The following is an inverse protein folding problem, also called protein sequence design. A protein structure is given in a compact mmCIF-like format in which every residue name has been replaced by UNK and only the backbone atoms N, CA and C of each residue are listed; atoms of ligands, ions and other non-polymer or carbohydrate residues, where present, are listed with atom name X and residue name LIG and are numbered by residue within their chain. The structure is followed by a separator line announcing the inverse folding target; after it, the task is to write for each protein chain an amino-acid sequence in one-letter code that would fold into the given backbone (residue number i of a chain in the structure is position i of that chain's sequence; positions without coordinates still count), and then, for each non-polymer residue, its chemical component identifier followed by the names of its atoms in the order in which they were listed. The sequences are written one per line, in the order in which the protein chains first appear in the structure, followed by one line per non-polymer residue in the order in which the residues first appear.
data_IF_504436734285
#
_entry.id   IF_504436734285
#
_cell.length_a   1.000
_cell.length_b   1.000
_cell.length_c   1.000
_cell.angle_alpha   90.00
_cell.angle_beta   90.00
_cell.angle_gamma   90.00
#
_symmetry.space_group_name_H-M   'P 1'
#
loop_
_entity.id
_entity.type
_entity.pdbx_description
1 polymer ?
#
# COMPACT_ATOMS: atom_id res chain seq x y z
N UNK A 1 -7.35 21.23 22.44
CA UNK A 1 -7.04 20.91 24.29
C UNK A 1 -7.49 19.42 24.12
N UNK A 2 -6.36 19.26 24.06
CA UNK A 2 -6.40 17.37 24.35
C UNK A 2 -6.20 17.33 25.96
N UNK A 3 -7.31 16.97 26.58
CA UNK A 3 -7.19 16.69 27.97
C UNK A 3 -6.75 15.39 28.34
N UNK A 4 -5.88 15.24 28.41
CA UNK A 4 -5.19 14.06 28.91
C UNK A 4 -6.27 14.46 30.12
N UNK A 5 -6.71 13.19 30.84
CA UNK A 5 -7.04 12.93 32.10
C UNK A 5 -6.09 12.70 33.26
N UNK A 6 -6.42 13.62 34.35
CA UNK A 6 -5.13 13.43 35.57
C UNK A 6 -5.35 12.28 35.93
N UNK A 7 -4.08 11.26 36.13
CA UNK A 7 -3.59 10.25 36.44
C UNK A 7 -4.39 10.13 38.27
N UNK A 8 -3.91 11.38 38.86
CA UNK A 8 -4.49 11.58 40.19
C UNK A 8 -4.74 12.94 40.52
N UNK A 9 -6.38 13.26 40.06
CA UNK A 9 -6.88 14.11 40.43
C UNK A 9 -6.95 14.76 41.77
N UNK A 10 -6.34 16.08 41.73
CA UNK A 10 -6.69 16.57 43.69
C UNK A 10 -5.82 15.66 44.45
N UNK A 11 -4.48 15.02 43.78
CA UNK A 11 -3.56 14.20 44.57
C UNK A 11 -4.22 12.81 44.75
N UNK A 12 -5.21 12.24 44.31
CA UNK A 12 -6.04 10.84 44.83
C UNK A 12 -5.91 10.22 43.30
N UNK A 13 -5.35 8.73 43.86
CA UNK A 13 -5.76 7.76 42.85
C UNK A 13 -7.30 7.57 42.65
N UNK A 14 -7.29 6.79 40.86
CA UNK A 14 -8.86 6.40 40.91
C UNK A 14 -8.61 5.26 41.22
N UNK A 15 -7.37 4.79 41.28
CA UNK A 15 -6.97 3.12 41.73
C UNK A 15 -6.69 2.66 42.64
N UNK A 16 -8.25 2.78 43.85
CA UNK A 16 -7.39 2.72 45.31
C UNK A 16 -7.29 1.28 45.47
N UNK A 17 -7.78 0.27 44.81
CA UNK A 17 -6.86 -1.32 44.72
C UNK A 17 -5.57 -1.26 44.70
N UNK A 18 -5.16 0.09 44.04
CA UNK A 18 -3.11 -0.20 43.77
C UNK A 18 -2.59 0.64 45.13
N UNK A 19 -1.58 -0.22 46.04
CA UNK A 19 -1.51 0.61 46.76
C UNK A 19 -2.22 1.73 47.67
N UNK A 20 -3.26 1.26 48.34
CA UNK A 20 -4.58 1.69 48.84
C UNK A 20 -4.95 3.23 48.35
N UNK A 21 -4.42 3.51 46.79
CA UNK A 21 -4.84 4.57 46.39
C UNK A 21 -3.57 6.04 46.58
N UNK A 22 -2.57 5.73 47.14
CA UNK A 22 -1.30 6.54 47.90
C UNK A 22 -0.73 7.01 46.25
N UNK A 23 -1.48 8.57 46.27
CA UNK A 23 -0.34 8.75 45.36
C UNK A 23 0.72 8.91 45.25
N UNK A 24 1.60 8.97 46.18
CA UNK A 24 3.29 8.96 46.50
C UNK A 24 3.90 8.02 46.45
N UNK A 25 3.22 7.22 46.77
CA UNK A 25 3.80 5.10 46.37
C UNK A 25 3.16 4.61 44.87
N UNK A 26 2.10 5.28 44.47
CA UNK A 26 2.33 4.89 43.31
C UNK A 26 3.30 5.81 42.47
N UNK A 27 3.70 6.85 42.43
CA UNK A 27 4.44 7.23 41.78
C UNK A 27 5.66 7.04 41.93
N UNK A 28 6.36 7.02 43.29
CA UNK A 28 7.46 6.17 43.66
C UNK A 28 7.76 5.13 42.86
N UNK A 29 6.93 3.87 42.96
CA UNK A 29 6.21 2.40 42.27
C UNK A 29 6.76 2.95 40.46
N UNK A 30 6.15 3.96 40.00
CA UNK A 30 6.62 4.23 38.86
C UNK A 30 7.87 4.59 38.44
N UNK A 31 8.46 5.21 39.33
CA UNK A 31 9.44 6.09 38.72
C UNK A 31 10.74 4.47 39.14
N UNK A 32 10.68 3.87 40.35
CA UNK A 32 11.01 2.22 40.46
C UNK A 32 10.87 1.27 39.39
N UNK A 33 9.81 1.15 38.68
CA UNK A 33 9.94 0.62 37.65
C UNK A 33 10.52 1.09 36.31
N UNK A 34 10.19 2.29 36.40
CA UNK A 34 11.26 3.19 35.41
C UNK A 34 12.69 3.35 34.91
N UNK A 35 13.24 3.07 36.50
CA UNK A 35 14.94 3.41 36.79
C UNK A 35 15.26 1.97 36.76
N UNK A 36 14.89 0.72 36.75
CA UNK A 36 15.49 -0.36 36.43
C UNK A 36 15.50 -0.67 35.09
N UNK A 37 15.16 0.20 33.95
CA UNK A 37 15.46 0.15 32.45
C UNK A 37 15.02 -1.37 31.65
N UNK A 38 16.45 -1.43 31.03
CA UNK A 38 16.39 -2.66 30.47
C UNK A 38 15.78 -4.13 31.58
N UNK A 39 16.07 -4.00 33.10
CA UNK A 39 16.05 -4.96 33.63
C UNK A 39 14.60 -4.82 34.15
N UNK A 40 13.68 -4.08 33.96
CA UNK A 40 12.21 -4.02 34.25
C UNK A 40 11.45 -4.88 33.74
N UNK A 41 10.70 -5.94 34.69
CA UNK A 41 10.07 -7.19 34.43
C UNK A 41 8.87 -6.22 33.39
N UNK A 42 7.83 -7.18 32.26
CA UNK A 42 7.08 -6.33 31.51
C UNK A 42 5.59 -6.36 32.78
N UNK A 43 4.81 -5.42 32.64
CA UNK A 43 3.94 -5.83 33.17
C UNK A 43 2.93 -7.12 32.56
N UNK A 44 2.18 -7.13 34.00
CA UNK A 44 1.45 -8.57 34.37
C UNK A 44 0.58 -7.91 32.69
N UNK A 45 -0.06 -8.81 32.16
CA UNK A 45 -0.94 -8.57 30.98
C UNK A 45 -0.46 -8.30 29.73
N UNK A 46 0.97 -7.83 29.56
CA UNK A 46 1.40 -7.34 28.40
C UNK A 46 2.08 -8.62 27.58
N UNK A 47 1.12 -9.56 27.49
CA UNK A 47 2.24 -10.63 26.89
C UNK A 47 2.75 -10.38 25.57
N UNK A 48 3.91 -11.10 25.39
CA UNK A 48 4.58 -10.86 23.19
C UNK A 48 3.35 -11.22 22.47
N UNK A 49 2.51 -10.40 22.41
CA UNK A 49 1.48 -10.36 21.46
C UNK A 49 2.22 -10.80 20.62
N UNK A 50 2.16 -11.92 19.40
CA UNK A 50 2.41 -11.92 17.82
C UNK A 50 2.49 -10.58 16.96
N UNK A 51 3.37 -9.71 16.42
CA UNK A 51 3.36 -8.90 16.06
C UNK A 51 3.31 -9.38 14.63
N UNK A 52 2.52 -10.57 14.33
CA UNK A 52 1.72 -11.34 13.00
C UNK A 52 0.62 -10.79 12.52
N UNK A 53 0.08 -10.54 11.66
CA UNK A 53 -1.42 -10.07 11.02
C UNK A 53 -1.77 -11.35 10.17
N UNK A 54 -2.53 -12.19 10.67
CA UNK A 54 -2.40 -13.21 9.72
C UNK A 54 -3.98 -13.03 8.91
N UNK A 55 -4.10 -13.72 7.19
CA UNK A 55 -5.25 -13.65 6.64
C UNK A 55 -5.83 -14.71 7.25
N UNK A 56 -7.09 -14.58 6.89
CA UNK A 56 -8.22 -15.25 7.35
C UNK A 56 -8.91 -15.91 6.24
N UNK A 57 -10.19 -15.38 6.35
CA UNK A 57 -11.24 -16.01 5.47
C UNK A 57 -11.75 -14.67 4.38
N UNK A 58 -11.36 -13.10 5.11
CA UNK A 58 -11.40 -11.80 4.70
C UNK A 58 -10.15 -11.13 5.01
N UNK A 59 -9.91 -9.96 4.25
CA UNK A 59 -9.18 -9.26 3.67
C UNK A 59 -8.39 -9.16 4.94
N UNK A 60 -7.27 -8.59 5.41
CA UNK A 60 -6.80 -8.03 6.17
C UNK A 60 -5.90 -6.72 5.85
N UNK A 61 -5.77 -5.49 6.25
CA UNK A 61 -5.35 -4.63 6.26
C UNK A 61 -4.26 -3.65 7.76
N UNK A 62 -3.12 -3.80 6.77
CA UNK A 62 -2.45 -3.00 8.02
C UNK A 62 -1.82 -1.20 7.25
N UNK A 63 -1.92 -0.46 8.04
CA UNK A 63 -1.28 0.79 7.82
C UNK A 63 -0.02 1.19 7.85
N UNK A 64 1.35 1.94 7.54
CA UNK A 64 2.46 2.37 8.18
C UNK A 64 3.84 2.67 7.08
N UNK A 65 4.83 3.03 8.17
CA UNK A 65 6.06 2.92 7.18
C UNK A 65 6.06 1.53 6.94
N UNK A 66 6.69 0.86 5.25
CA UNK A 66 6.80 -0.52 5.05
C UNK A 66 7.88 -0.15 3.81
N UNK A 67 7.50 -1.60 2.97
CA UNK A 67 8.51 -1.48 1.71
C UNK A 67 7.67 -0.78 0.80
N UNK A 68 6.22 -0.03 0.88
CA UNK A 68 5.50 0.72 0.27
C UNK A 68 6.03 2.37 0.85
N UNK A 69 7.24 3.11 1.24
CA UNK A 69 7.20 4.35 1.60
C UNK A 69 6.56 4.48 3.41
N UNK A 70 6.32 5.90 3.33
CA UNK A 70 5.79 6.53 4.81
C UNK A 70 4.23 5.96 4.59
N UNK A 71 3.92 6.08 3.32
CA UNK A 71 2.23 5.82 4.21
C UNK A 71 2.34 4.42 2.92
N UNK A 72 1.87 3.68 3.80
CA UNK A 72 1.88 2.39 2.81
C UNK A 72 0.48 1.88 3.40
N UNK A 73 0.12 1.22 2.70
CA UNK A 73 -1.47 0.72 2.78
C UNK A 73 -0.91 -1.06 2.85
N UNK A 74 -0.43 -2.30 3.47
CA UNK A 74 -0.49 -3.61 2.78
C UNK A 74 -1.54 -4.29 2.74
N UNK A 75 -2.41 -4.95 1.97
CA UNK A 75 -3.51 -5.75 1.97
C UNK A 75 -2.97 -7.20 1.83
N UNK A 76 -3.54 -7.85 2.73
CA UNK A 76 -3.44 -9.49 2.34
C UNK A 76 -5.11 -10.15 2.23
N UNK A 77 -4.27 -10.81 1.01
CA UNK A 77 -5.97 -11.72 0.57
C UNK A 77 -5.76 -13.46 0.95
N UNK A 78 -7.31 -13.64 0.95
CA UNK A 78 -7.42 -15.37 1.60
C UNK A 78 -6.35 -16.57 0.59
N UNK A 79 -6.30 -15.79 -0.74
CA UNK A 79 -5.49 -16.94 -1.58
C UNK A 79 -3.93 -16.62 -1.71
N UNK A 80 -3.74 -16.22 -0.44
CA UNK A 80 -2.15 -16.06 0.06
C UNK A 80 -1.75 -15.48 -1.09
N UNK A 81 -2.53 -14.39 -1.48
CA UNK A 81 -1.70 -13.34 -2.10
C UNK A 81 -1.60 -11.94 -1.36
N UNK A 82 -0.76 -10.96 -1.43
CA UNK A 82 -0.24 -9.85 -0.59
C UNK A 82 0.07 -8.73 -1.64
N UNK A 83 -0.43 -7.68 -1.23
CA UNK A 83 0.23 -5.98 -1.62
C UNK A 83 0.87 -5.18 -0.93
N UNK A 84 1.74 -4.21 -1.09
CA UNK A 84 1.50 -3.18 -0.60
C UNK A 84 1.39 -1.86 -1.81
N UNK A 85 0.36 -1.19 -0.93
CA UNK A 85 0.17 0.32 -2.29
C UNK A 85 0.60 1.26 -1.17
N UNK A 86 1.35 2.48 -1.77
CA UNK A 86 2.05 3.82 -1.40
C UNK A 86 0.67 4.83 -1.82
N UNK A 87 0.36 5.24 -0.44
CA UNK A 87 -1.01 6.39 -0.50
C UNK A 87 -0.19 7.73 -0.45
N UNK A 88 0.97 7.75 -0.67
CA UNK A 88 1.60 8.76 -1.00
C UNK A 88 1.89 9.05 -2.26
N UNK A 89 2.09 8.18 -3.13
CA UNK A 89 2.17 8.50 -4.73
C UNK A 89 1.39 7.55 -5.87
N UNK A 90 0.25 7.02 -5.16
CA UNK A 90 -0.58 6.24 -5.68
C UNK A 90 -0.50 5.13 -6.66
N UNK A 91 0.44 4.32 -6.16
CA UNK A 91 1.72 3.15 -6.41
C UNK A 91 1.24 2.08 -5.76
N UNK A 92 1.34 1.09 -6.77
CA UNK A 92 1.65 -0.52 -6.36
C UNK A 92 3.39 -0.57 -6.38
N UNK A 93 3.58 -0.68 -5.01
CA UNK A 93 4.57 -1.02 -4.40
C UNK A 93 5.48 -2.83 -4.33
N UNK A 94 4.67 -2.97 -3.97
CA UNK A 94 4.88 -4.64 -3.99
C UNK A 94 3.76 -5.32 -3.80
N UNK A 95 4.33 -6.90 -4.21
CA UNK A 95 3.28 -7.60 -4.44
C UNK A 95 3.96 -9.32 -3.78
N UNK A 96 3.54 -9.96 -3.17
CA UNK A 96 4.36 -11.27 -2.53
C UNK A 96 3.37 -12.14 -2.20
N UNK A 97 3.64 -13.47 -1.95
CA UNK A 97 2.59 -14.65 -1.18
C UNK A 97 3.25 -15.13 -0.21
N UNK A 98 2.38 -16.09 0.61
CA UNK A 98 2.17 -16.73 1.53
C UNK A 98 1.93 -15.72 2.79
N UNK A 99 2.32 -16.06 3.90
CA UNK A 99 2.37 -14.83 4.88
C UNK A 99 2.32 -13.24 4.82
N UNK A 100 1.06 -12.85 5.50
CA UNK A 100 0.92 -11.18 5.15
C UNK A 100 2.02 -10.21 5.49
N UNK A 101 1.89 -9.84 7.11
CA UNK A 101 3.05 -9.22 7.67
C UNK A 101 3.01 -8.98 9.10
N UNK A 102 4.24 -8.72 8.80
CA UNK A 102 4.35 -8.37 10.74
C UNK A 102 4.06 -6.81 10.76
N UNK A 103 3.49 -6.25 11.60
CA UNK A 103 3.29 -5.25 12.60
C UNK A 103 3.82 -4.43 13.69
N UNK A 104 4.65 -3.16 13.51
CA UNK A 104 5.33 -2.92 14.51
C UNK A 104 4.88 -1.33 15.24
N UNK A 105 5.13 -0.37 16.06
CA UNK A 105 5.05 0.82 16.26
C UNK A 105 5.27 1.71 14.71
N UNK A 106 3.90 1.95 14.19
CA UNK A 106 3.53 2.96 12.97
C UNK A 106 4.34 2.15 11.52
N UNK A 107 4.97 0.66 11.74
CA UNK A 107 5.30 0.14 10.26
C UNK A 107 4.91 -1.22 10.23
N UNK A 108 4.56 -1.58 9.32
CA UNK A 108 4.79 -2.84 8.73
C UNK A 108 5.99 -3.83 7.98
N UNK A 109 6.18 -4.78 7.66
CA UNK A 109 7.18 -5.65 7.27
C UNK A 109 6.12 -6.66 6.45
N UNK A 110 6.49 -7.65 5.37
CA UNK A 110 5.92 -8.52 4.63
C UNK A 110 6.84 -9.58 5.04
N UNK A 111 5.67 -10.74 5.25
CA UNK A 111 6.86 -12.14 5.78
C UNK A 111 6.89 -13.18 4.54
N UNK A 112 5.87 -12.97 3.62
CA UNK A 112 6.02 -14.04 2.63
C UNK A 112 6.93 -14.13 1.72
N UNK A 113 7.19 -15.09 0.83
CA UNK A 113 8.17 -15.40 -0.45
C UNK A 113 7.75 -15.16 -1.52
N UNK A 114 8.49 -14.89 -2.50
CA UNK A 114 8.16 -14.59 -3.86
C UNK A 114 8.10 -13.21 -4.09
N UNK A 115 8.46 -12.26 -3.24
CA UNK A 115 8.20 -10.57 -3.91
C UNK A 115 8.47 -10.06 -4.87
N UNK A 116 7.62 -9.33 -5.53
CA UNK A 116 7.83 -8.27 -6.51
C UNK A 116 8.01 -7.13 -6.03
N UNK A 117 9.00 -6.61 -6.54
CA UNK A 117 9.14 -4.80 -5.84
C UNK A 117 9.04 -4.10 -7.15
N UNK A 118 7.94 -3.36 -6.85
CA UNK A 118 7.85 -2.24 -7.96
C UNK A 118 8.87 -0.36 -7.35
N UNK A 119 9.53 0.14 -8.59
CA UNK A 119 10.26 1.64 -8.29
C UNK A 119 9.11 2.28 -8.13
N UNK A 120 9.81 3.22 -7.15
CA UNK A 120 8.83 4.31 -6.67
C UNK A 120 8.42 5.00 -7.95
N UNK A 121 7.73 6.13 -7.85
CA UNK A 121 7.15 7.06 -8.55
C UNK A 121 5.24 6.92 -9.24
N UNK A 122 4.65 8.16 -9.38
CA UNK A 122 3.86 8.12 -10.37
C UNK A 122 3.19 7.33 -11.18
N UNK A 123 1.87 6.45 -10.97
CA UNK A 123 1.08 5.24 -11.79
C UNK A 123 1.11 5.92 -13.27
N UNK A 124 0.56 7.18 -13.46
CA UNK A 124 0.03 7.90 -14.49
C UNK A 124 0.81 8.88 -15.08
N UNK A 125 1.79 9.78 -16.36
CA UNK A 125 2.19 10.30 -16.64
C UNK A 125 1.98 11.11 -17.60
N UNK A 126 2.01 12.17 -17.83
CA UNK A 126 2.00 12.40 -19.44
C UNK A 126 3.25 12.78 -19.99
N UNK A 127 4.03 11.72 -20.97
CA UNK A 127 5.22 12.02 -21.35
C UNK A 127 5.09 12.50 -23.10
N UNK A 128 6.18 13.46 -22.75
CA UNK A 128 6.41 14.24 -24.59
C UNK A 128 7.21 13.57 -25.59
N UNK A 129 8.02 12.30 -25.25
CA UNK A 129 8.49 11.46 -25.82
C UNK A 129 8.93 10.05 -24.82
N UNK A 130 9.01 8.70 -25.99
CA UNK A 130 9.51 7.75 -24.89
C UNK A 130 10.93 7.81 -24.50
N UNK A 131 11.41 8.95 -24.56
CA UNK A 131 12.82 9.24 -24.21
C UNK A 131 13.37 10.07 -23.14
N UNK A 132 11.31 10.88 -22.57
CA UNK A 132 11.55 11.09 -21.24
C UNK A 132 11.68 10.44 -19.93
N UNK A 133 12.44 11.10 -18.92
CA UNK A 133 12.37 10.13 -17.65
C UNK A 133 11.16 10.07 -16.99
N UNK A 134 10.80 9.00 -16.18
CA UNK A 134 9.85 9.03 -15.41
C UNK A 134 9.28 9.56 -14.28
N UNK A 135 8.81 10.47 -13.38
CA UNK A 135 9.06 11.08 -12.43
C UNK A 135 8.90 10.88 -11.30
N UNK A 136 10.16 11.18 -10.62
CA UNK A 136 10.39 10.28 -9.12
C UNK A 136 10.88 11.37 -8.68
N UNK A 137 10.80 11.42 -6.75
CA UNK A 137 10.31 12.41 -5.71
C UNK A 137 11.74 12.32 -5.27
N UNK A 138 12.25 13.86 -6.19
CA UNK A 138 13.77 14.23 -5.85
C UNK A 138 13.83 14.80 -4.07
N UNK A 139 14.91 14.88 -3.80
CA UNK A 139 14.96 15.21 -2.51
C UNK A 139 14.44 16.96 -1.95
N UNK A 140 14.16 17.52 -3.09
CA UNK A 140 14.17 18.77 -3.36
C UNK A 140 12.45 18.83 -3.82
N UNK A 141 11.87 17.80 -4.04
CA UNK A 141 10.51 17.92 -4.90
C UNK A 141 9.61 17.89 -3.60
N UNK A 142 9.65 18.35 -2.73
CA UNK A 142 8.34 18.96 -1.91
C UNK A 142 6.96 18.81 -2.37
N UNK A 143 6.09 19.37 -3.28
CA UNK A 143 5.38 19.14 -3.74
C UNK A 143 4.92 17.81 -4.60
N UNK A 144 5.91 16.90 -4.68
CA UNK A 144 5.79 15.78 -5.22
C UNK A 144 4.75 14.74 -4.23
N UNK A 145 3.50 14.26 -4.96
CA UNK A 145 3.40 14.41 -6.31
C UNK A 145 1.89 15.29 -6.52
N UNK A 146 1.95 16.02 -5.50
CA UNK A 146 0.70 16.73 -6.40
C UNK A 146 1.10 17.93 -7.42
N UNK A 147 2.06 18.27 -7.37
CA UNK A 147 2.60 18.53 -9.05
C UNK A 147 2.33 17.91 -10.24
N UNK A 148 2.44 17.10 -10.02
CA UNK A 148 1.86 15.63 -11.28
C UNK A 148 0.36 16.00 -10.92
N UNK A 149 -0.56 16.27 -10.43
CA UNK A 149 -1.97 16.62 -10.32
C UNK A 149 -2.74 15.58 -9.55
N UNK A 150 -1.90 15.40 -8.66
CA UNK A 150 -2.41 13.52 -7.69
C UNK A 150 -3.07 13.85 -6.17
N UNK A 151 -3.62 13.67 -5.97
CA UNK A 151 -4.89 13.49 -4.69
C UNK A 151 -5.16 12.30 -3.99
N UNK A 152 -4.54 12.00 -2.62
CA UNK A 152 -5.36 10.71 -2.52
C UNK A 152 -6.70 11.20 -2.09
N UNK A 153 -7.69 10.38 -2.48
CA UNK A 153 -9.02 10.34 -1.57
C UNK A 153 -9.22 9.23 -0.80
N UNK A 154 -8.44 8.53 -0.62
CA UNK A 154 -8.72 7.29 0.63
C UNK A 154 -9.12 5.89 -0.03
N UNK A 155 -10.00 5.75 0.72
CA UNK A 155 -10.22 3.84 -0.13
C UNK A 155 -11.53 3.50 0.63
N UNK A 156 -12.51 2.92 0.38
CA UNK A 156 -13.68 1.95 0.74
C UNK A 156 -12.96 0.77 0.27
N UNK A 157 -14.27 0.05 1.64
CA UNK A 157 -13.69 -0.92 2.01
C UNK A 157 -15.16 -1.60 1.03
N UNK A 158 -15.41 -3.14 0.34
CA UNK A 158 -16.44 -4.33 -0.01
C UNK A 158 -16.77 -4.89 1.21
N UNK A 159 -17.63 -5.27 1.15
CA UNK A 159 -18.28 -6.63 2.27
C UNK A 159 -17.14 -7.37 2.61
N UNK A 160 -16.39 -7.75 2.19
CA UNK A 160 -15.18 -9.07 2.09
C UNK A 160 -14.09 -7.73 2.71
N UNK A 161 -14.10 -6.74 2.68
CA UNK A 161 -12.93 -5.61 3.06
C UNK A 161 -12.04 -5.72 2.26
N UNK A 162 -11.99 -5.47 1.08
CA UNK A 162 -10.93 -5.43 0.00
C UNK A 162 -10.94 -3.94 -0.09
N UNK A 163 -10.27 -3.18 -0.31
CA UNK A 163 -10.11 -2.05 -0.50
C UNK A 163 -10.28 -1.49 -2.14
N UNK A 164 -11.06 -0.64 -2.19
CA UNK A 164 -10.93 0.40 -3.69
C UNK A 164 -10.27 1.70 -3.26
N UNK A 165 -8.96 1.91 -3.49
CA UNK A 165 -8.16 2.88 -3.68
C UNK A 165 -9.02 4.13 -4.48
N UNK A 166 -8.66 4.87 -3.71
CA UNK A 166 -9.33 6.51 -4.57
C UNK A 166 -8.49 7.83 -4.68
N UNK A 167 -7.93 8.03 -5.96
CA UNK A 167 -7.66 9.10 -6.14
C UNK A 167 -7.81 9.82 -7.08
N UNK A 168 -7.05 11.33 -7.43
CA UNK A 168 -7.14 11.99 -8.79
C UNK A 168 -5.99 11.86 -9.04
N UNK A 169 -6.10 11.83 -10.16
CA UNK A 169 -4.84 12.50 -11.53
C UNK A 169 -5.34 13.43 -12.67
N UNK A 170 -5.38 15.29 -12.11
CA UNK A 170 -5.40 16.06 -12.44
C UNK A 170 -7.29 15.77 -12.87
N UNK A 171 -8.02 16.40 -13.69
CA UNK A 171 -9.41 15.79 -13.94
C UNK A 171 -9.81 14.42 -14.06
N UNK A 172 -9.18 13.82 -13.69
CA UNK A 172 -9.10 12.22 -14.07
C UNK A 172 -9.18 11.44 -12.67
N UNK A 173 -10.58 11.19 -12.18
CA UNK A 173 -10.85 10.75 -10.50
C UNK A 173 -10.67 8.80 -11.42
N UNK A 174 -9.96 8.26 -10.19
CA UNK A 174 -9.00 7.20 -10.27
C UNK A 174 -9.91 6.21 -9.30
N UNK A 175 -10.62 4.85 -9.49
CA UNK A 175 -10.74 4.24 -8.81
C UNK A 175 -9.57 2.94 -8.93
N UNK A 176 -9.03 2.24 -7.61
CA UNK A 176 -8.11 1.10 -8.29
C UNK A 176 -7.98 0.09 -7.22
N UNK A 177 -8.89 -1.06 -7.95
CA UNK A 177 -9.11 -2.23 -6.94
C UNK A 177 -8.38 -3.59 -7.30
N UNK A 178 -7.91 -4.24 -6.65
CA UNK A 178 -7.69 -5.58 -6.31
C UNK A 178 -8.15 -6.71 -6.01
N UNK A 179 -8.23 -7.45 -6.63
CA UNK A 179 -8.98 -8.90 -6.38
C UNK A 179 -8.06 -10.26 -6.18
N UNK A 180 -7.92 -11.23 -5.73
CA UNK A 180 -7.07 -12.56 -5.22
C UNK A 180 -8.27 -13.05 -6.22
N UNK A 181 -7.61 -13.99 -7.03
CA UNK A 181 -7.83 -15.01 -7.82
C UNK A 181 -7.61 -16.43 -7.97
N UNK A 182 -8.21 -17.26 -7.76
CA UNK A 182 -7.83 -18.66 -7.46
C UNK A 182 -7.55 -19.19 -9.05
N UNK A 183 -6.06 -19.54 -8.96
CA UNK A 183 -5.77 -19.81 -10.45
C UNK A 183 -6.08 -21.52 -10.64
N UNK A 184 -5.98 -22.09 -11.93
CA UNK A 184 -6.02 -23.15 -11.95
C UNK A 184 -4.86 -24.37 -11.79
N UNK A 185 -4.04 -23.49 -11.17
CA UNK A 185 -2.50 -24.25 -11.05
C UNK A 185 -2.40 -24.48 -9.59
N UNK A 186 -4.01 -23.70 -8.89
CA UNK A 186 -3.65 -23.32 -7.67
C UNK A 186 -3.35 -22.61 -6.79
N UNK A 187 -1.92 -21.49 -7.42
CA UNK A 187 -1.83 -20.82 -7.35
C UNK A 187 -2.42 -19.48 -7.08
N UNK A 188 -2.93 -18.73 -6.13
CA UNK A 188 -4.09 -17.53 -6.42
C UNK A 188 -2.83 -16.48 -7.22
N UNK A 189 -3.58 -15.21 -8.27
CA UNK A 189 -2.88 -14.20 -9.02
C UNK A 189 -3.55 -12.99 -8.46
N UNK A 190 -3.53 -11.76 -8.71
CA UNK A 190 -4.72 -10.79 -8.69
C UNK A 190 -4.91 -10.33 -10.03
N UNK A 191 -6.39 -10.00 -9.86
CA UNK A 191 -7.18 -9.16 -10.53
C UNK A 191 -6.88 -7.61 -10.41
N UNK A 192 -6.42 -6.84 -11.19
CA UNK A 192 -6.53 -5.45 -10.59
C UNK A 192 -7.34 -4.74 -11.72
N UNK A 193 -8.62 -3.97 -11.26
CA UNK A 193 -9.30 -2.90 -12.02
C UNK A 193 -9.32 -1.73 -11.70
N UNK A 194 -8.79 -1.01 -12.55
CA UNK A 194 -8.80 0.73 -12.90
C UNK A 194 -10.18 1.31 -13.45
N UNK A 195 -10.90 1.69 -13.11
CA UNK A 195 -12.19 2.80 -13.28
C UNK A 195 -11.52 4.09 -13.07
N UNK A 196 -11.49 4.75 -14.66
CA UNK A 196 -11.29 6.20 -15.07
C UNK A 196 -12.08 7.12 -15.19
N UNK A 197 -12.82 7.99 -14.69
CA UNK A 197 -13.43 8.47 -14.84
C UNK A 197 -13.29 10.15 -15.10
N UNK A 198 -13.56 10.68 -16.31
CA UNK A 198 -13.53 12.08 -16.48
C UNK A 198 -14.52 12.87 -17.63
N UNK A 199 -15.15 14.35 -17.36
CA UNK A 199 -15.89 14.98 -17.66
C UNK A 199 -15.49 16.01 -19.21
N UNK A 200 -14.13 15.73 -18.84
CA UNK A 200 -13.51 15.99 -20.79
C UNK A 200 -12.59 15.33 -21.41
N UNK A 201 -12.28 15.36 -22.09
CA UNK A 201 -11.50 14.52 -23.18
C UNK A 201 -10.17 14.81 -22.39
N UNK A 202 -9.41 13.95 -22.63
CA UNK A 202 -7.98 13.69 -21.75
C UNK A 202 -7.04 13.76 -22.93
N UNK A 203 -6.16 14.62 -22.96
CA UNK A 203 -5.02 14.63 -23.86
C UNK A 203 -4.18 13.07 -23.26
N UNK A 204 -3.42 12.27 -24.31
CA UNK A 204 -3.10 11.36 -24.46
C UNK A 204 -2.33 10.68 -23.32
N UNK A 205 -2.05 9.80 -22.03
CA UNK A 205 -0.84 10.18 -21.19
C UNK A 205 -0.52 8.33 -21.07
N UNK A 206 0.18 7.47 -20.14
CA UNK A 206 0.80 6.71 -20.10
C UNK A 206 0.18 6.29 -18.42
N UNK A 207 0.10 5.11 -18.62
CA UNK A 207 -0.27 4.19 -17.51
C UNK A 207 1.01 3.43 -17.04
N UNK A 208 2.27 3.35 -16.02
CA UNK A 208 3.08 2.31 -16.13
C UNK A 208 2.39 1.21 -15.16
N UNK A 209 2.38 0.29 -16.18
CA UNK A 209 1.54 -0.86 -15.10
C UNK A 209 2.64 -1.80 -14.47
N UNK A 210 3.98 -1.96 -14.53
CA UNK A 210 4.29 -3.08 -14.18
C UNK A 210 6.07 -1.66 -14.35
N UNK A 211 7.01 -2.40 -13.53
CA UNK A 211 8.38 -1.84 -14.29
C UNK A 211 9.46 -3.15 -13.12
N UNK A 212 10.47 -3.54 -13.97
CA UNK A 212 11.28 -4.30 -13.08
C UNK A 212 12.76 -3.86 -13.82
N UNK A 213 13.56 -5.01 -13.64
CA UNK A 213 14.95 -4.92 -14.18
C UNK A 213 15.13 -5.44 -15.73
N UNK A 214 14.37 -5.83 -16.49
CA UNK A 214 14.10 -6.28 -18.04
C UNK A 214 12.86 -6.58 -17.90
N UNK A 215 12.26 -6.23 -18.94
CA UNK A 215 10.24 -6.67 -19.60
C UNK A 215 10.66 -6.73 -21.20
N UNK A 216 10.13 -8.31 -21.20
CA UNK A 216 9.76 -8.80 -22.47
C UNK A 216 8.41 -8.57 -23.05
N UNK A 217 8.23 -8.18 -24.03
CA UNK A 217 6.80 -8.05 -24.49
C UNK A 217 6.21 -9.60 -25.33
N UNK A 218 5.84 -10.24 -24.94
CA UNK A 218 4.94 -11.47 -25.23
C UNK A 218 3.98 -11.21 -26.21
N UNK A 219 3.23 -10.53 -26.04
CA UNK A 219 2.25 -10.05 -27.11
C UNK A 219 1.85 -8.78 -26.62
N UNK A 220 0.90 -8.21 -28.27
CA UNK A 220 0.32 -7.03 -27.67
C UNK A 220 -0.25 -6.60 -26.22
N UNK A 221 -0.59 -7.88 -25.12
CA UNK A 221 -1.31 -8.01 -23.96
C UNK A 221 -0.79 -8.86 -23.00
N UNK A 222 0.37 -8.75 -23.38
CA UNK A 222 0.74 -10.10 -22.26
C UNK A 222 2.80 -9.81 -22.19
N UNK A 223 3.10 -9.04 -21.52
CA UNK A 223 4.43 -9.05 -20.94
C UNK A 223 5.21 -9.69 -19.70
N UNK A 224 6.25 -10.38 -19.87
CA UNK A 224 7.04 -11.10 -18.84
C UNK A 224 7.90 -9.94 -18.03
N UNK A 225 7.99 -9.89 -16.87
CA UNK A 225 8.87 -8.71 -15.66
C UNK A 225 9.76 -10.08 -15.16
N UNK A 226 11.12 -10.00 -15.62
CA UNK A 226 11.39 -10.96 -14.42
C UNK A 226 10.81 -12.41 -14.26
N UNK A 227 9.86 -12.71 -12.83
CA UNK A 227 9.48 -13.97 -12.90
C UNK A 227 7.69 -13.31 -13.01
N UNK A 228 7.36 -12.45 -13.14
CA UNK A 228 5.65 -11.93 -12.94
C UNK A 228 5.79 -11.63 -14.82
N UNK A 229 4.08 -12.61 -14.35
CA UNK A 229 3.64 -12.08 -15.72
C UNK A 229 2.73 -10.92 -15.72
N UNK A 230 2.40 -10.24 -16.81
CA UNK A 230 1.76 -9.40 -16.27
C UNK A 230 0.31 -9.51 -17.97
N UNK A 231 -0.93 -9.63 -17.45
CA UNK A 231 -1.53 -9.61 -18.70
C UNK A 231 -2.80 -8.54 -18.74
N UNK A 232 -2.97 -7.52 -20.16
CA UNK A 232 -4.33 -7.31 -20.44
C UNK A 232 -5.19 -7.81 -20.74
N UNK A 233 -6.47 -7.81 -20.03
CA UNK A 233 -7.19 -8.46 -19.92
C UNK A 233 -8.09 -8.19 -21.24
N UNK A 234 -8.40 -6.75 -21.57
CA UNK A 234 -9.32 -6.36 -22.51
C UNK A 234 -9.11 -4.66 -22.82
N UNK A 235 -9.87 -4.59 -24.37
CA UNK A 235 -9.45 -2.99 -24.88
C UNK A 235 -8.51 -2.78 -25.25
N UNK A 236 -7.37 -2.49 -24.44
CA UNK A 236 -5.78 -1.28 -24.63
C UNK A 236 -4.61 -2.92 -25.25
N UNK A 237 -3.83 -2.30 -25.40
CA UNK A 237 -2.31 -2.77 -25.62
C UNK A 237 -0.99 -2.06 -24.85
N UNK A 238 0.06 -2.57 -24.60
CA UNK A 238 0.78 -2.01 -24.21
C UNK A 238 2.25 -2.45 -25.28
N UNK A 239 2.73 -1.30 -24.49
CA UNK A 239 4.41 -1.08 -25.22
C UNK A 239 5.77 -1.67 -23.56
N UNK A 240 6.61 -2.24 -24.60
CA UNK A 240 8.01 -2.05 -23.27
C UNK A 240 8.45 -1.22 -23.49
N UNK A 241 9.35 -0.16 -22.52
CA UNK A 241 9.97 0.69 -22.56
C UNK A 241 10.97 0.28 -22.01
N UNK A 242 12.31 0.15 -22.26
CA UNK A 242 13.67 -0.17 -22.33
C UNK A 242 14.04 0.71 -21.66
N UNK A 243 15.30 0.44 -20.31
CA UNK A 243 15.78 1.86 -19.49
C UNK A 243 16.04 0.56 -17.73
N UNK A 244 16.25 1.89 -16.88
CA UNK A 244 16.77 1.12 -15.98
C UNK A 244 16.06 2.13 -14.51
N UNK A 245 14.34 1.68 -14.05
CA UNK A 245 13.59 0.37 -14.96
C UNK A 245 13.22 0.31 -15.75
N UNK A 246 13.09 -0.87 -16.79
CA UNK A 246 12.37 -1.55 -17.61
C UNK A 246 10.73 -1.43 -17.54
N UNK A 247 10.23 -0.62 -18.57
CA UNK A 247 8.36 -0.86 -18.06
C UNK A 247 7.85 -1.17 -19.04
N UNK A 248 6.83 -1.37 -18.45
CA UNK A 248 5.25 -1.54 -19.43
C UNK A 248 4.19 -0.37 -19.37
N UNK A 249 4.48 0.24 -20.32
CA UNK A 249 3.52 1.39 -20.52
C UNK A 249 2.49 1.11 -21.26
N UNK A 250 0.80 1.54 -20.61
CA UNK A 250 -0.13 1.14 -21.54
C UNK A 250 -0.45 2.56 -22.04
N UNK A 251 -0.77 3.28 -23.36
CA UNK A 251 -1.19 4.33 -23.87
C UNK A 251 -2.38 4.59 -23.83
N UNK A 252 -2.87 5.72 -22.85
CA UNK A 252 -4.29 5.57 -22.91
C UNK A 252 -4.81 7.31 -22.93
N UNK A 253 -6.14 7.06 -24.05
CA UNK A 253 -6.87 7.99 -24.08
C UNK A 253 -8.24 7.92 -24.11
N UNK A 254 -8.51 9.07 -23.05
CA UNK A 254 -9.98 8.94 -21.92
C UNK A 254 -11.02 9.39 -22.92
N UNK A 255 -12.12 8.70 -23.08
CA UNK A 255 -13.29 9.51 -23.62
C UNK A 255 -13.85 10.21 -22.57
N UNK A 256 -14.69 11.01 -22.62
CA UNK A 256 -15.80 11.22 -21.97
C UNK A 256 -16.32 10.20 -20.98
N UNK A 257 -16.70 10.36 -19.71
CA UNK A 257 -17.21 9.12 -19.00
C UNK A 257 -16.38 8.26 -18.27
N UNK A 258 -17.00 7.22 -18.09
CA UNK A 258 -15.96 6.01 -17.04
C UNK A 258 -14.97 4.96 -18.58
N UNK A 259 -13.84 4.95 -17.86
CA UNK A 259 -12.70 4.10 -18.97
C UNK A 259 -12.82 2.91 -17.65
N UNK A 260 -12.73 1.62 -18.01
CA UNK A 260 -12.18 0.26 -17.54
C UNK A 260 -10.92 -0.13 -17.80
N UNK A 261 -10.24 -0.61 -17.27
CA UNK A 261 -9.08 -1.18 -17.79
C UNK A 261 -9.15 -2.71 -16.46
N UNK A 262 -8.26 -3.95 -16.94
CA UNK A 262 -8.47 -4.91 -16.59
C UNK A 262 -7.28 -5.33 -16.68
N UNK A 263 -6.28 -5.88 -15.09
CA UNK A 263 -4.48 -6.52 -15.49
C UNK A 263 -4.84 -7.57 -14.50
N UNK A 264 -3.93 -8.60 -15.03
CA UNK A 264 -3.88 -9.79 -13.87
C UNK A 264 -1.74 -9.84 -13.75
N UNK A 265 -1.92 -9.93 -12.82
CA UNK A 265 -0.38 -10.45 -12.04
C UNK A 265 -0.29 -11.33 -11.50
N UNK A 266 0.24 -12.11 -12.13
CA UNK A 266 0.89 -13.78 -12.03
C UNK A 266 2.40 -13.83 -12.29
N UNK A 267 2.99 -14.67 -10.66
CA UNK A 267 4.35 -14.44 -10.34
C UNK A 267 4.46 -15.72 -9.53
#
# INVERSE_FOLDING_TARGET
TVIMPGFWPDGKSLRPNILAGDSAQQIEAIWNYLADGERAKKPVGISRQSNELRVGDVQEICRGRGTAGFRGIGVGYPERVNLAFDSGEMALRMLWRGEFANVDNGSFNPRGSDAISFPPGIPFHHLKSLDESWPYKGKTSYTFPQDHGYEFRGYTLDAQRRPTFRYSFGEVAVEDFFEDVHGESGRGFFKRTLRLTTSAEQPMFYFRAAAGKSADKISEREFRLEKLTLRIADGMSGIVRDGTPAEVLLPLTLPVGETKLVLEYSW
#
